data_IF_368401109199
#
_entry.id   IF_368401109199
#
_cell.length_a   1.000
_cell.length_b   1.000
_cell.length_c   1.000
_cell.angle_alpha   90.00
_cell.angle_beta   90.00
_cell.angle_gamma   90.00
#
_symmetry.space_group_name_H-M   'P 1'
#
loop_
_entity.id
_entity.type
_entity.pdbx_description
1 polymer ?
#
# COMPACT_ATOMS: atom_id res chain seq x y z
N UNK A 1 77.11 -40.39 25.25
CA UNK A 1 75.88 -40.52 26.51
C UNK A 1 74.85 -39.38 26.57
N UNK A 2 73.80 -39.93 27.14
CA UNK A 2 72.91 -39.31 27.21
C UNK A 2 72.21 -38.43 26.26
N UNK A 3 70.84 -37.89 25.89
CA UNK A 3 70.36 -38.16 24.29
C UNK A 3 68.74 -37.58 24.54
N UNK A 4 68.01 -37.72 23.39
CA UNK A 4 67.02 -37.39 23.62
C UNK A 4 66.26 -35.97 22.96
N UNK A 5 65.83 -36.36 21.55
CA UNK A 5 64.89 -35.09 20.72
C UNK A 5 63.72 -35.41 21.50
N UNK A 6 63.04 -34.25 21.20
CA UNK A 6 61.62 -33.99 21.50
C UNK A 6 61.06 -32.71 22.00
N UNK A 7 61.25 -31.82 21.51
CA UNK A 7 59.73 -30.65 21.92
C UNK A 7 59.72 -29.56 20.75
N UNK A 8 59.19 -29.94 19.74
CA UNK A 8 58.47 -28.75 18.47
C UNK A 8 56.63 -28.33 18.58
N UNK A 9 57.37 -27.30 20.28
CA UNK A 9 55.56 -26.54 20.24
C UNK A 9 55.10 -25.61 18.99
N UNK A 10 55.15 -26.09 17.99
CA UNK A 10 54.35 -25.59 16.21
C UNK A 10 53.00 -25.58 16.69
N UNK A 11 52.45 -24.60 17.82
CA UNK A 11 50.81 -24.22 17.45
C UNK A 11 51.26 -22.96 16.95
N UNK A 12 50.37 -23.08 15.76
CA UNK A 12 49.88 -22.16 14.88
C UNK A 12 48.62 -21.81 15.54
N UNK A 13 48.76 -20.55 16.18
CA UNK A 13 47.69 -19.99 16.22
C UNK A 13 46.46 -20.01 15.06
N UNK A 14 45.53 -20.26 14.85
CA UNK A 14 44.44 -20.30 13.86
C UNK A 14 43.86 -18.71 14.18
N UNK A 15 44.17 -17.25 13.62
CA UNK A 15 43.34 -16.24 13.41
C UNK A 15 42.16 -16.75 13.47
N UNK A 16 41.39 -15.73 14.35
CA UNK A 16 39.71 -15.98 14.62
C UNK A 16 39.34 -15.31 13.34
N UNK A 17 38.75 -16.31 12.55
CA UNK A 17 37.52 -16.19 11.04
C UNK A 17 36.75 -14.56 12.04
N UNK A 18 36.88 -13.49 11.32
CA UNK A 18 36.34 -12.35 11.08
C UNK A 18 35.48 -12.50 9.85
N UNK A 19 34.71 -13.53 9.63
CA UNK A 19 34.00 -13.74 8.48
C UNK A 19 32.82 -13.21 9.36
N UNK A 20 32.85 -11.85 9.11
CA UNK A 20 31.42 -10.81 9.33
C UNK A 20 31.07 -11.31 7.98
N UNK A 21 29.43 -12.14 8.30
CA UNK A 21 28.34 -12.08 7.43
C UNK A 21 28.07 -10.59 7.16
N UNK A 22 28.52 -10.72 5.58
CA UNK A 22 27.78 -9.44 4.96
C UNK A 22 26.43 -9.98 4.92
N UNK A 23 25.29 -9.95 5.92
CA UNK A 23 24.00 -10.06 5.82
C UNK A 23 24.55 -8.61 5.02
N UNK A 24 23.72 -9.42 3.56
CA UNK A 24 23.31 -8.32 2.54
C UNK A 24 22.07 -7.69 3.42
N UNK A 25 22.69 -6.66 3.46
CA UNK A 25 21.29 -5.29 3.35
C UNK A 25 20.19 -5.88 2.68
N UNK A 26 18.83 -6.47 2.70
CA UNK A 26 18.05 -6.33 1.66
C UNK A 26 17.96 -4.82 1.57
N UNK A 27 18.45 -4.18 0.29
CA UNK A 27 18.04 -2.76 0.38
C UNK A 27 16.71 -3.24 0.33
N UNK A 28 15.84 -2.79 1.21
CA UNK A 28 14.20 -2.35 1.64
C UNK A 28 14.29 -1.13 0.42
N UNK A 29 13.51 -2.24 -0.67
CA UNK A 29 13.05 -1.38 -1.74
C UNK A 29 12.18 -0.64 -1.00
N UNK A 30 12.14 0.80 -0.29
CA UNK A 30 11.11 1.71 -0.06
C UNK A 30 9.97 1.63 -0.71
N UNK A 31 8.72 0.89 -0.33
CA UNK A 31 7.84 1.21 -1.19
C UNK A 31 7.38 2.45 -1.37
N UNK A 32 7.21 3.01 -2.44
CA UNK A 32 6.62 4.44 -2.63
C UNK A 32 5.58 4.94 -1.65
N UNK A 33 5.32 5.99 -1.06
CA UNK A 33 4.57 6.73 -0.48
C UNK A 33 2.89 6.10 -1.04
N UNK A 34 1.76 6.16 -0.66
CA UNK A 34 0.40 6.13 -1.57
C UNK A 34 0.64 7.39 -2.33
N UNK A 35 0.76 8.62 -1.76
CA UNK A 35 0.70 9.96 -2.53
C UNK A 35 1.49 9.70 -4.41
N UNK A 36 2.86 9.08 -4.22
CA UNK A 36 3.13 8.94 -5.57
C UNK A 36 2.67 7.54 -6.33
N UNK A 37 1.86 6.97 -5.40
CA UNK A 37 0.80 6.11 -6.42
C UNK A 37 0.07 6.47 -6.66
N UNK A 38 -0.95 7.29 -5.93
CA UNK A 38 -2.18 7.64 -6.25
C UNK A 38 -1.67 9.00 -7.81
N UNK A 39 -0.25 9.71 -7.68
CA UNK A 39 0.04 10.79 -8.56
C UNK A 39 0.31 10.17 -9.74
N UNK A 40 0.80 8.79 -10.35
CA UNK A 40 1.79 8.39 -11.37
C UNK A 40 0.31 7.29 -11.89
N UNK A 41 -0.75 6.89 -10.78
CA UNK A 41 -1.86 6.09 -11.19
C UNK A 41 -2.64 7.19 -12.16
N UNK A 42 -3.04 8.54 -11.84
CA UNK A 42 -4.44 9.10 -11.97
C UNK A 42 -3.57 10.24 -13.36
N UNK A 43 -2.31 10.23 -13.11
CA UNK A 43 -1.83 11.63 -14.26
C UNK A 43 -1.65 10.53 -15.78
N UNK A 44 -1.29 9.29 -15.77
CA UNK A 44 -1.76 8.72 -16.57
C UNK A 44 -2.74 8.31 -17.20
N UNK A 45 -3.79 8.07 -16.15
CA UNK A 45 -5.43 7.57 -16.79
C UNK A 45 -5.88 9.56 -17.51
N UNK A 46 -5.49 10.37 -16.46
CA UNK A 46 -6.39 11.90 -16.97
C UNK A 46 -5.32 12.16 -18.22
N UNK A 47 -4.37 11.97 -18.63
CA UNK A 47 -3.84 12.51 -19.74
C UNK A 47 -4.49 12.00 -21.09
N UNK A 48 -5.24 10.35 -21.19
CA UNK A 48 -5.45 9.78 -21.95
C UNK A 48 -7.30 9.88 -22.23
N UNK A 49 -7.80 10.67 -21.33
CA UNK A 49 -9.21 10.61 -21.10
C UNK A 49 -9.92 12.09 -21.87
N UNK A 50 -10.63 11.61 -22.20
CA UNK A 50 -11.93 12.80 -22.56
C UNK A 50 -12.23 13.88 -21.64
N UNK A 51 -12.28 15.16 -21.34
CA UNK A 51 -12.75 16.23 -20.39
C UNK A 51 -13.85 15.90 -19.48
N UNK A 52 -15.07 15.14 -19.83
CA UNK A 52 -16.38 14.65 -18.64
C UNK A 52 -15.37 13.49 -18.27
N UNK A 53 -14.80 12.70 -18.52
CA UNK A 53 -13.92 11.33 -17.87
C UNK A 53 -12.64 11.87 -17.25
N UNK A 54 -11.76 12.94 -17.48
CA UNK A 54 -11.26 13.50 -16.62
C UNK A 54 -11.74 14.25 -14.84
N UNK A 55 -13.14 14.95 -15.76
CA UNK A 55 -13.32 15.26 -14.23
C UNK A 55 -14.01 14.29 -13.16
N UNK A 56 -14.60 13.14 -13.82
CA UNK A 56 -14.85 12.32 -13.07
C UNK A 56 -13.71 11.46 -11.86
N UNK A 57 -12.40 11.47 -12.95
CA UNK A 57 -11.03 10.77 -12.31
C UNK A 57 -11.08 11.79 -11.65
N UNK A 58 -11.16 13.10 -11.51
CA UNK A 58 -10.45 13.85 -10.42
C UNK A 58 -11.21 13.73 -8.78
N UNK A 59 -12.40 13.35 -9.18
CA UNK A 59 -13.61 13.32 -8.45
C UNK A 59 -13.30 11.72 -7.72
N UNK A 60 -13.06 11.07 -8.42
CA UNK A 60 -12.55 9.50 -7.70
C UNK A 60 -11.52 9.46 -7.19
N UNK A 61 -10.49 10.74 -7.52
CA UNK A 61 -8.89 11.14 -6.63
C UNK A 61 -9.10 11.99 -5.28
N UNK A 62 -10.00 13.21 -5.37
CA UNK A 62 -9.85 13.90 -4.27
C UNK A 62 -10.65 13.13 -3.13
N UNK A 63 -12.10 11.91 -3.58
CA UNK A 63 -12.51 11.40 -2.17
C UNK A 63 -12.00 10.03 -1.66
N UNK A 64 -11.20 9.39 -2.91
CA UNK A 64 -10.09 8.74 -2.30
C UNK A 64 -8.91 9.29 -1.35
N UNK A 65 -8.31 10.12 -1.36
CA UNK A 65 -7.57 11.00 -0.88
C UNK A 65 -8.40 11.40 0.68
N UNK A 66 -9.52 12.32 0.55
CA UNK A 66 -10.39 11.83 1.58
C UNK A 66 -10.76 11.02 2.70
N UNK A 67 -11.16 9.90 1.93
CA UNK A 67 -11.43 8.68 2.77
C UNK A 67 -9.98 7.80 3.37
N UNK A 68 -8.79 7.78 2.55
CA UNK A 68 -7.73 7.79 3.27
C UNK A 68 -7.74 8.91 4.61
N UNK A 69 -7.44 9.68 4.31
CA UNK A 69 -7.37 10.74 5.73
C UNK A 69 -8.56 10.65 6.82
N UNK A 70 -9.64 10.22 6.77
CA UNK A 70 -10.23 10.44 7.36
C UNK A 70 -10.71 9.00 7.73
N UNK A 71 -10.53 7.87 7.41
CA UNK A 71 -10.94 6.37 7.99
C UNK A 71 -10.03 5.71 7.99
N UNK A 72 -8.91 5.61 7.24
CA UNK A 72 -7.56 4.86 7.91
C UNK A 72 -7.30 5.18 8.99
N UNK A 73 -6.96 6.10 9.45
CA UNK A 73 -6.08 6.57 10.70
C UNK A 73 -6.79 5.43 11.91
N UNK A 74 -8.24 5.21 12.12
CA UNK A 74 -8.95 4.49 12.75
C UNK A 74 -9.07 2.81 12.43
N UNK A 75 -8.11 2.76 11.57
CA UNK A 75 -8.02 1.03 11.54
C UNK A 75 -6.34 0.80 11.51
N UNK A 76 -5.49 1.44 11.74
CA UNK A 76 -4.35 1.09 12.10
C UNK A 76 -3.60 1.22 13.79
N UNK A 77 -2.49 0.46 13.26
CA UNK A 77 -2.58 0.39 14.87
C UNK A 77 -2.05 1.50 16.12
N UNK A 78 -2.17 1.55 17.24
CA UNK A 78 -2.04 2.99 18.11
C UNK A 78 -1.02 3.68 17.34
N UNK A 79 0.32 3.47 17.45
CA UNK A 79 1.81 3.91 16.73
C UNK A 79 1.74 4.17 15.85
N UNK A 80 0.84 3.46 14.64
CA UNK A 80 0.71 4.37 13.41
C UNK A 80 -0.23 6.15 13.73
N UNK A 81 -1.51 5.60 14.50
CA UNK A 81 -2.05 6.71 14.94
C UNK A 81 -1.47 8.05 15.52
N UNK A 82 -0.96 7.53 16.38
CA UNK A 82 0.12 8.19 16.78
C UNK A 82 1.62 8.92 16.46
N UNK A 83 2.07 8.42 14.92
CA UNK A 83 2.82 8.89 13.92
C UNK A 83 2.00 9.67 13.22
N UNK A 84 0.69 9.56 12.86
CA UNK A 84 0.05 10.29 12.10
C UNK A 84 -0.40 11.85 12.87
N UNK A 85 -1.14 11.67 14.61
CA UNK A 85 -0.85 12.61 14.76
C UNK A 85 0.41 13.86 14.84
N UNK A 86 1.18 13.18 15.36
CA UNK A 86 2.63 14.11 15.20
C UNK A 86 2.69 14.60 14.09
N UNK A 87 2.61 14.18 12.54
CA UNK A 87 3.03 14.44 11.77
C UNK A 87 2.09 15.59 11.10
N UNK A 88 0.55 15.53 11.46
CA UNK A 88 -0.34 16.61 11.54
C UNK A 88 0.27 17.54 11.99
N UNK A 89 1.05 17.83 13.11
CA UNK A 89 1.00 18.90 14.15
C UNK A 89 2.61 19.53 13.06
N UNK A 90 3.07 19.24 11.92
CA UNK A 90 3.76 19.53 11.13
C UNK A 90 3.50 19.68 9.45
N UNK A 91 2.48 19.13 8.97
CA UNK A 91 1.58 19.50 7.98
C UNK A 91 0.70 18.22 8.02
N UNK A 92 -0.52 18.75 7.85
CA UNK A 92 -1.57 18.36 7.74
C UNK A 92 -2.64 17.62 6.71
N UNK A 93 -1.60 18.05 5.64
CA UNK A 93 -2.64 17.88 4.37
C UNK A 93 -1.82 16.24 4.02
N UNK A 94 -2.37 15.39 3.76
CA UNK A 94 -2.49 14.09 2.89
C UNK A 94 -1.67 13.60 3.64
N UNK A 95 -1.42 13.49 5.39
CA UNK A 95 -0.93 12.70 5.98
C UNK A 95 -0.72 11.03 5.86
N UNK A 96 -2.14 10.86 5.66
CA UNK A 96 -1.67 9.11 5.61
C UNK A 96 -0.96 8.86 4.14
N UNK A 97 -1.21 9.24 3.49
CA UNK A 97 -0.75 9.27 1.84
C UNK A 97 0.94 9.70 1.47
N UNK A 98 1.38 10.27 2.40
CA UNK A 98 2.42 10.52 2.52
C UNK A 98 3.54 9.58 3.60
N UNK A 99 2.55 9.28 4.36
CA UNK A 99 3.28 8.18 5.98
C UNK A 99 3.19 6.68 4.83
N UNK A 100 2.38 6.37 4.12
CA UNK A 100 2.08 4.86 3.90
C UNK A 100 2.46 4.68 2.71
N UNK A 101 2.06 3.04 2.71
CA UNK A 101 3.10 2.75 1.55
C UNK A 101 1.24 2.22 0.77
N UNK A 102 2.28 0.81 -0.67
CA UNK A 102 0.62 0.04 -1.06
C UNK A 102 0.20 -0.29 -0.42
N UNK A 103 1.52 -1.09 0.62
CA UNK A 103 0.04 -2.48 1.46
C UNK A 103 -1.19 -2.02 2.04
N UNK A 104 -1.17 -0.53 2.55
CA UNK A 104 -1.86 0.03 2.71
C UNK A 104 -3.09 0.64 2.49
N UNK A 105 -2.59 0.97 1.19
CA UNK A 105 -3.81 1.47 0.01
C UNK A 105 -4.20 0.51 -0.65
N UNK A 106 -3.64 -0.94 -0.80
CA UNK A 106 -4.25 -2.17 -1.38
C UNK A 106 -5.68 -2.52 -0.02
N UNK A 107 -4.86 -2.83 1.01
CA UNK A 107 -5.97 -3.38 2.02
C UNK A 107 -7.22 -1.62 2.68
N UNK A 108 -6.80 -0.56 2.04
CA UNK A 108 -7.96 0.42 2.62
C UNK A 108 -8.69 0.04 1.08
N UNK A 109 -8.34 0.06 -0.21
CA UNK A 109 -9.53 0.26 -0.94
C UNK A 109 -10.43 -0.64 -1.55
N UNK A 110 -11.10 -1.88 -0.71
CA UNK A 110 -11.95 -2.18 -0.30
C UNK A 110 -13.58 -1.38 -0.17
N UNK A 111 -12.51 -0.52 1.08
CA UNK A 111 -13.53 -0.46 2.52
C UNK A 111 -13.71 1.76 1.68
N UNK A 112 -13.25 1.35 0.29
CA UNK A 112 -13.86 2.73 -0.10
C UNK A 112 -15.02 2.57 -1.30
N UNK A 113 -15.34 1.04 -1.44
CA UNK A 113 -16.04 0.57 -2.36
C UNK A 113 -17.38 -0.02 -1.39
N UNK A 114 -17.83 1.15 -0.10
CA UNK A 114 -18.83 0.25 0.87
C UNK A 114 -19.46 1.17 0.12
N UNK A 115 -21.27 0.82 0.14
CA UNK A 115 -22.27 1.41 -0.21
C UNK A 115 -22.66 2.51 0.20
N UNK A 116 -21.82 3.07 1.57
CA UNK A 116 -22.16 4.56 2.30
C UNK A 116 -21.45 5.37 1.38
N UNK A 117 -20.56 4.62 0.50
CA UNK A 117 -19.54 5.38 0.34
C UNK A 117 -19.10 5.63 -1.53
N UNK A 118 -20.30 4.66 -2.47
CA UNK A 118 -20.59 4.88 -3.75
C UNK A 118 -20.87 5.94 -4.29
N UNK A 119 -20.45 6.57 -5.22
CA UNK A 119 -20.63 7.55 -6.28
C UNK A 119 -22.39 7.50 -6.35
N UNK A 120 -23.36 8.58 -6.25
CA UNK A 120 -24.78 8.70 -6.46
C UNK A 120 -24.92 8.55 -8.10
N UNK A 121 -24.37 9.11 -8.54
CA UNK A 121 -24.30 8.64 -10.48
C UNK A 121 -23.87 7.04 -10.77
N UNK A 122 -24.24 6.58 -11.51
CA UNK A 122 -23.83 5.10 -12.37
C UNK A 122 -22.43 5.33 -13.07
N UNK A 123 -22.31 6.67 -13.73
CA UNK A 123 -21.14 6.43 -14.04
C UNK A 123 -19.83 6.57 -13.27
N UNK A 124 -20.15 7.71 -12.32
CA UNK A 124 -18.78 8.21 -11.06
C UNK A 124 -18.95 6.88 -10.56
N UNK A 125 -20.04 6.10 -10.38
CA UNK A 125 -20.14 4.50 -9.94
C UNK A 125 -18.91 3.46 -10.10
N UNK A 126 -19.30 3.75 -11.84
CA UNK A 126 -18.38 2.46 -12.46
C UNK A 126 -17.03 3.51 -12.49
N UNK A 127 -16.93 4.43 -12.60
CA UNK A 127 -15.16 4.75 -12.42
C UNK A 127 -14.48 4.67 -11.41
N UNK A 128 -15.38 4.62 -10.26
CA UNK A 128 -14.81 4.47 -9.24
C UNK A 128 -14.44 3.05 -8.70
N UNK A 129 -15.34 1.89 -9.80
CA UNK A 129 -14.75 0.75 -9.28
C UNK A 129 -13.71 0.53 -10.51
N UNK A 130 -13.83 1.26 -11.29
CA UNK A 130 -12.34 1.30 -12.60
C UNK A 130 -10.93 1.61 -11.86
N UNK A 131 -11.18 2.54 -11.15
CA UNK A 131 -9.97 3.22 -10.66
C UNK A 131 -9.44 2.06 -9.42
N UNK A 132 -10.73 1.61 -8.66
CA UNK A 132 -10.03 0.78 -7.48
C UNK A 132 -9.53 -0.20 -7.95
N UNK A 133 -9.95 -1.50 -9.43
CA UNK A 133 -9.42 -2.96 -9.58
C UNK A 133 -7.93 -1.81 -10.36
N UNK A 134 -8.01 -1.12 -11.12
CA UNK A 134 -6.86 -0.43 -11.75
C UNK A 134 -6.09 -0.34 -11.04
N UNK A 135 -5.93 0.27 -10.28
CA UNK A 135 -4.99 0.64 -8.91
C UNK A 135 -4.77 -0.62 -8.31
N UNK A 136 -5.44 -1.71 -7.97
CA UNK A 136 -5.07 -3.07 -7.32
C UNK A 136 -4.11 -3.88 -8.01
N UNK A 137 -4.68 -3.60 -9.70
CA UNK A 137 -3.44 -4.15 -10.42
C UNK A 137 -2.32 -3.70 -11.13
N UNK A 138 -2.52 -2.24 -10.78
CA UNK A 138 -0.88 -1.08 -10.95
C UNK A 138 -0.14 -2.34 -9.58
N UNK A 139 -0.42 -2.00 -8.37
CA UNK A 139 0.45 -2.42 -7.61
C UNK A 139 0.78 -4.21 -7.36
N UNK A 140 0.14 -5.09 -7.90
CA UNK A 140 0.54 -6.10 -8.12
C UNK A 140 1.68 -6.38 -9.39
N UNK A 141 1.18 -5.72 -10.58
CA UNK A 141 2.07 -5.89 -11.38
C UNK A 141 3.36 -4.97 -11.70
N UNK A 142 3.48 -4.34 -10.88
CA UNK A 142 4.52 -3.01 -10.44
C UNK A 142 5.50 -4.00 -9.10
N UNK A 143 5.01 -4.95 -8.80
CA UNK A 143 5.88 -5.84 -7.90
C UNK A 143 6.12 -5.21 -6.10
N UNK A 144 4.88 -4.27 -6.17
CA UNK A 144 4.41 -3.27 -4.70
C UNK A 144 3.77 -4.42 -3.98
N UNK A 145 3.29 -5.11 -3.94
CA UNK A 145 2.36 -5.98 -2.75
C UNK A 145 2.66 -7.25 -3.43
N UNK A 146 2.60 -8.12 -2.56
CA UNK A 146 2.21 -10.19 -2.69
C UNK A 146 1.28 -9.93 -3.50
N UNK A 147 1.30 -11.36 -3.94
CA UNK A 147 0.59 -11.93 -4.88
C UNK A 147 -0.69 -12.40 -3.82
N UNK A 148 -0.29 -12.71 -2.69
CA UNK A 148 -1.39 -13.52 -1.74
C UNK A 148 -2.30 -12.11 -1.33
N UNK A 149 -1.72 -10.78 -0.75
CA UNK A 149 -2.57 -9.72 -0.70
C UNK A 149 -3.46 -8.99 -1.85
N UNK A 150 -2.90 -9.37 -3.02
CA UNK A 150 -3.63 -9.19 -4.16
C UNK A 150 -4.75 -10.23 -4.41
N UNK A 151 -4.56 -11.13 -4.24
CA UNK A 151 -6.01 -11.97 -3.79
C UNK A 151 -7.20 -11.67 -3.00
N UNK A 152 -6.68 -11.85 -1.75
CA UNK A 152 -7.54 -10.88 -0.50
C UNK A 152 -8.09 -9.73 -0.97
N UNK A 153 -7.16 -9.08 -1.64
CA UNK A 153 -8.26 -8.05 -2.07
C UNK A 153 -8.89 -8.11 -3.33
N UNK A 154 -8.49 -8.98 -4.29
CA UNK A 154 -9.57 -9.59 -5.51
C UNK A 154 -10.99 -10.32 -4.91
N UNK A 155 -10.87 -11.19 -3.82
CA UNK A 155 -11.55 -11.90 -3.04
C UNK A 155 -12.97 -10.39 -2.33
N UNK A 156 -12.19 -9.51 -1.45
CA UNK A 156 -13.09 -8.60 -0.80
C UNK A 156 -13.89 -7.78 -1.98
N UNK A 157 -13.43 -7.45 -2.90
CA UNK A 157 -13.84 -6.96 -4.41
C UNK A 157 -15.10 -7.52 -4.25
N UNK A 158 -15.20 -8.66 -4.52
CA UNK A 158 -16.01 -9.67 -5.32
C UNK A 158 -17.13 -9.63 -4.72
N UNK A 159 -16.83 -9.70 -3.02
CA UNK A 159 -17.98 -9.52 -2.31
C UNK A 159 -18.66 -8.44 -1.93
N UNK A 160 -18.03 -7.34 -2.26
CA UNK A 160 -18.56 -5.90 -2.08
C UNK A 160 -19.49 -5.91 -3.66
N UNK A 161 -19.10 -6.75 -4.90
CA UNK A 161 -20.05 -6.25 -6.45
C UNK A 161 -21.31 -7.32 -5.82
N UNK A 162 -21.04 -8.50 -5.18
CA UNK A 162 -21.85 -9.37 -5.16
C UNK A 162 -23.07 -8.44 -4.63
N UNK A 163 -22.83 -8.00 -3.26
CA UNK A 163 -24.02 -7.17 -2.46
C UNK A 163 -24.83 -6.25 -3.62
N UNK A 164 -26.11 -6.38 -3.44
CA UNK A 164 -27.12 -5.74 -4.30
C UNK A 164 -26.93 -4.27 -3.84
N UNK A 165 -26.71 -3.18 -4.61
CA UNK A 165 -27.62 -2.04 -3.87
C UNK A 165 -28.60 -1.90 -3.51
N UNK A 166 -28.87 -1.31 -2.54
CA UNK A 166 -29.95 -1.12 -2.07
C UNK A 166 -31.26 -0.74 -2.67
N UNK A 167 -31.95 -1.85 -3.37
CA UNK A 167 -33.66 -1.38 -4.09
C UNK A 167 -34.14 -0.70 -2.93
N UNK A 168 -34.23 0.52 -2.59
CA UNK A 168 -35.04 0.99 -1.83
C UNK A 168 -36.95 0.52 -2.35
N UNK A 169 -37.23 0.27 -1.38
CA UNK A 169 -38.52 -0.17 -1.01
C UNK A 169 -39.44 0.98 -1.81
N UNK A 170 -39.79 0.80 -2.92
CA UNK A 170 -41.02 1.60 -3.74
C UNK A 170 -41.92 1.15 -2.46
N UNK A 171 -42.57 2.14 -1.65
CA UNK A 171 -43.87 2.36 -0.56
C UNK A 171 -44.45 2.82 -2.02
N UNK A 172 -45.96 1.99 -2.36
CA UNK A 172 -47.49 1.77 -2.69
C UNK A 172 -47.93 2.97 -1.95
#
# INVERSE_FOLDING_TARGET
MLPTVADARGRRQRAPDVGGRVDTVRMTFMTPPIDILLQAFFDTKVQRAKPERRQRLGDVDARLRQYLETEIPSRLCSDCQALIVAERQFDPHNVVARLFDAGVLLAALPGFLAPHRLAPDSAARRTQFEVVRGLGRMLVNDELVDVDDYEAFEAAISRVVQRPPYRGRRRW
#
